data_IF_387130033069
#
_entry.id   IF_387130033069
#
_cell.length_a   1.000
_cell.length_b   1.000
_cell.length_c   1.000
_cell.angle_alpha   90.00
_cell.angle_beta   90.00
_cell.angle_gamma   90.00
#
_symmetry.space_group_name_H-M   'P 1'
#
loop_
_entity.id
_entity.type
_entity.pdbx_description
1 polymer ?
#
# COMPACT_ATOMS: atom_id res chain seq x y z
N UNK A 1 19.96 -12.67 -20.66
CA UNK A 1 19.89 -11.11 -19.58
C UNK A 1 18.97 -10.33 -20.20
N UNK A 2 19.01 -10.07 -21.82
CA UNK A 2 18.61 -9.05 -22.22
C UNK A 2 16.86 -8.91 -22.61
N UNK A 3 16.64 -10.61 -22.31
CA UNK A 3 14.83 -10.48 -22.42
C UNK A 3 14.86 -10.35 -20.43
N UNK A 4 15.03 -10.87 -19.59
CA UNK A 4 15.06 -10.70 -18.43
C UNK A 4 14.56 -9.16 -17.99
N UNK A 5 15.68 -7.89 -17.96
CA UNK A 5 15.64 -6.33 -18.46
C UNK A 5 14.77 -6.24 -19.20
N UNK A 6 14.11 -6.25 -20.24
CA UNK A 6 12.82 -5.92 -20.92
C UNK A 6 11.58 -6.18 -19.99
N UNK A 7 11.89 -7.44 -19.93
CA UNK A 7 10.36 -7.50 -18.95
C UNK A 7 10.10 -6.97 -17.64
N UNK A 8 11.04 -6.92 -16.97
CA UNK A 8 10.94 -6.22 -15.37
C UNK A 8 10.78 -4.51 -15.67
N UNK A 9 11.35 -3.94 -17.13
CA UNK A 9 10.91 -2.58 -17.57
C UNK A 9 9.30 -2.59 -17.48
N UNK A 10 8.76 -3.65 -18.60
CA UNK A 10 7.35 -3.91 -18.62
C UNK A 10 6.73 -4.15 -17.55
N UNK A 11 7.04 -4.71 -16.30
CA UNK A 11 6.28 -5.27 -15.60
C UNK A 11 6.33 -4.61 -14.16
N UNK A 12 7.67 -3.40 -14.21
CA UNK A 12 8.12 -3.31 -12.88
C UNK A 12 6.84 -2.26 -11.97
N UNK A 13 6.42 -1.38 -12.51
CA UNK A 13 5.33 -0.66 -12.14
C UNK A 13 4.15 -1.38 -11.35
N UNK A 14 3.82 -2.53 -11.82
CA UNK A 14 2.54 -3.12 -11.22
C UNK A 14 3.22 -4.36 -10.29
N UNK A 15 4.56 -4.83 -10.42
CA UNK A 15 5.45 -5.40 -9.37
C UNK A 15 6.02 -4.59 -8.48
N UNK A 16 6.25 -3.88 -8.41
CA UNK A 16 6.50 -2.25 -7.41
C UNK A 16 5.25 -2.34 -6.59
N UNK A 17 4.34 -1.84 -7.18
CA UNK A 17 2.84 -1.62 -6.38
C UNK A 17 2.53 -2.89 -5.54
N UNK A 18 2.73 -4.19 -6.02
CA UNK A 18 2.45 -5.82 -5.73
C UNK A 18 3.21 -5.67 -4.46
N UNK A 19 4.79 -5.76 -4.25
CA UNK A 19 5.37 -5.86 -3.39
C UNK A 19 5.39 -4.81 -1.90
N UNK A 20 4.12 -3.72 -2.15
CA UNK A 20 4.30 -3.10 -1.26
C UNK A 20 3.10 -3.73 -0.44
N UNK A 21 1.96 -4.48 -1.33
CA UNK A 21 1.14 -5.21 -0.49
C UNK A 21 1.70 -6.71 0.50
N UNK A 22 2.84 -7.06 -0.72
CA UNK A 22 3.45 -8.46 -0.04
C UNK A 22 3.89 -7.96 1.25
N UNK A 23 4.81 -6.68 1.17
CA UNK A 23 5.21 -6.39 2.63
C UNK A 23 4.44 -5.78 3.63
N UNK A 24 3.61 -5.55 3.25
CA UNK A 24 2.13 -5.00 4.64
C UNK A 24 2.66 -5.96 6.11
N UNK A 25 2.45 -7.29 5.66
CA UNK A 25 2.68 -8.14 6.94
C UNK A 25 3.59 -8.31 7.43
N UNK A 26 4.63 -7.03 7.28
CA UNK A 26 6.16 -6.52 7.39
C UNK A 26 6.04 -5.92 8.55
N UNK A 27 6.80 -5.34 9.90
CA UNK A 27 6.55 -4.04 10.23
C UNK A 27 6.90 -2.62 9.85
N UNK A 28 7.91 -2.90 8.86
CA UNK A 28 8.43 -1.62 8.35
C UNK A 28 9.15 -1.85 7.08
N UNK A 29 8.80 -3.33 6.03
CA UNK A 29 9.62 -3.39 5.16
C UNK A 29 8.55 -2.77 3.99
N UNK A 30 7.35 -2.58 4.30
CA UNK A 30 6.37 -1.92 3.74
C UNK A 30 7.21 -0.52 3.10
N UNK A 31 7.78 0.25 3.46
CA UNK A 31 8.11 1.39 3.41
C UNK A 31 9.72 1.60 2.52
N UNK A 32 10.01 0.74 2.21
CA UNK A 32 10.98 0.65 1.33
C UNK A 32 10.06 0.45 -0.30
N UNK A 33 9.39 -0.22 -0.55
CA UNK A 33 8.57 0.27 -2.01
C UNK A 33 7.90 1.29 -2.19
N UNK A 34 7.15 1.76 -0.86
CA UNK A 34 6.95 2.96 -0.77
C UNK A 34 7.69 4.20 -1.41
N UNK A 35 9.41 4.07 -0.40
CA UNK A 35 9.70 5.20 -1.16
C UNK A 35 10.50 5.13 -2.25
N UNK A 36 10.81 3.85 -2.74
CA UNK A 36 10.76 4.12 -4.29
C UNK A 36 9.85 4.42 -5.01
N UNK A 37 8.93 3.98 -4.77
CA UNK A 37 7.24 5.34 -5.61
C UNK A 37 6.52 6.30 -4.92
N UNK A 38 7.70 7.20 -4.12
CA UNK A 38 7.85 8.30 -3.82
C UNK A 38 8.98 9.27 -4.52
N UNK A 39 10.11 8.84 -4.39
CA UNK A 39 11.22 8.94 -5.03
C UNK A 39 10.68 8.85 -6.51
N UNK A 40 10.21 7.92 -6.99
CA UNK A 40 9.49 8.10 -8.70
C UNK A 40 8.36 9.46 -8.69
N UNK A 41 7.86 9.42 -7.66
CA UNK A 41 6.55 10.46 -7.75
C UNK A 41 7.47 11.99 -7.93
N UNK A 42 8.56 12.27 -7.26
CA UNK A 42 9.36 13.68 -6.95
C UNK A 42 10.16 13.33 -8.42
N UNK A 43 10.54 12.41 -9.00
CA UNK A 43 11.44 12.32 -10.26
C UNK A 43 10.09 12.86 -11.49
N UNK A 44 9.00 12.33 -11.30
CA UNK A 44 7.94 12.70 -12.27
C UNK A 44 7.19 14.21 -12.33
N UNK A 45 7.10 15.13 -11.47
CA UNK A 45 7.01 15.95 -11.18
C UNK A 45 7.54 16.86 -11.43
N UNK A 46 9.10 16.69 -10.98
CA UNK A 46 9.99 17.49 -11.57
C UNK A 46 9.93 17.68 -13.04
N UNK A 47 10.12 16.60 -13.86
CA UNK A 47 9.62 16.37 -15.22
C UNK A 47 8.68 16.99 -16.07
N UNK A 48 7.16 16.75 -15.79
CA UNK A 48 6.40 16.36 -16.05
C UNK A 48 4.75 16.66 -15.66
N UNK A 49 5.19 17.67 -14.11
CA UNK A 49 3.89 18.08 -13.59
C UNK A 49 3.00 18.46 -13.79
N UNK A 50 3.28 19.16 -15.34
CA UNK A 50 2.14 19.90 -15.90
C UNK A 50 0.92 18.89 -16.48
N UNK A 51 1.37 18.19 -17.03
CA UNK A 51 0.77 16.62 -17.72
C UNK A 51 -0.13 16.07 -16.16
N UNK A 52 0.83 15.96 -15.24
CA UNK A 52 0.04 15.17 -13.83
C UNK A 52 -0.98 15.80 -13.60
N UNK A 53 -0.38 17.12 -13.83
CA UNK A 53 -1.81 17.86 -12.81
C UNK A 53 -3.22 17.92 -13.57
N UNK A 54 -3.06 18.23 -15.05
CA UNK A 54 -3.96 18.17 -16.11
C UNK A 54 -4.72 17.39 -15.61
N UNK A 55 -4.37 15.97 -15.40
CA UNK A 55 -5.20 14.63 -15.35
C UNK A 55 -6.26 15.05 -14.16
N UNK A 56 -7.74 14.31 -14.44
CA UNK A 56 -8.80 14.20 -13.73
C UNK A 56 -8.74 13.68 -12.47
N UNK A 57 -8.23 12.10 -12.56
CA UNK A 57 -7.94 11.43 -11.49
C UNK A 57 -6.79 11.97 -10.41
N UNK A 58 -5.76 12.86 -10.91
CA UNK A 58 -4.67 13.05 -10.15
C UNK A 58 -5.83 14.15 -9.31
N UNK A 59 -6.51 15.31 -9.66
CA UNK A 59 -7.68 15.98 -8.95
C UNK A 59 -8.16 15.62 -7.91
N UNK A 60 -8.66 14.23 -8.60
CA UNK A 60 -9.51 13.71 -7.10
C UNK A 60 -8.49 13.02 -6.08
N UNK A 61 -7.45 12.52 -6.78
CA UNK A 61 -6.23 12.33 -5.57
C UNK A 61 -5.97 13.02 -4.76
N UNK A 62 -5.82 14.41 -5.19
CA UNK A 62 -5.36 15.99 -4.61
C UNK A 62 -5.98 16.29 -3.68
N UNK A 63 -7.72 16.22 -4.20
CA UNK A 63 -8.53 16.19 -3.45
C UNK A 63 -8.97 15.76 -1.87
N UNK A 64 -9.13 14.20 -2.35
CA UNK A 64 -9.03 13.84 -1.06
C UNK A 64 -7.70 13.38 -0.36
N UNK A 65 -6.40 13.72 -0.59
CA UNK A 65 -5.51 13.76 0.24
C UNK A 65 -5.56 14.80 1.10
N UNK A 66 -6.03 15.78 0.37
CA UNK A 66 -6.60 17.53 1.41
C UNK A 66 -7.80 17.55 2.08
N UNK A 67 -8.51 16.64 1.90
CA UNK A 67 -9.56 16.23 2.88
C UNK A 67 -9.14 15.51 3.79
N UNK A 68 -8.22 14.75 3.69
CA UNK A 68 -7.90 13.82 4.82
C UNK A 68 -6.39 14.44 5.72
N UNK A 69 -5.70 15.43 5.32
CA UNK A 69 -4.21 15.73 5.73
C UNK A 69 -4.78 17.23 5.93
N UNK A 70 -5.32 18.13 5.74
CA UNK A 70 -5.83 19.41 6.28
C UNK A 70 -6.23 19.70 7.36
N UNK A 71 -7.35 18.58 7.99
CA UNK A 71 -8.22 18.35 8.94
C UNK A 71 -6.87 17.62 10.10
N UNK A 72 -5.76 16.77 9.90
CA UNK A 72 -4.75 16.53 10.54
C UNK A 72 -4.05 18.04 11.21
N UNK A 73 -3.47 18.09 9.70
CA UNK A 73 -2.48 19.31 10.27
C UNK A 73 -3.03 20.58 11.43
N UNK A 74 -4.46 20.90 10.93
CA UNK A 74 -5.18 21.52 12.07
C UNK A 74 -5.19 21.29 13.06
N UNK A 75 -5.27 19.82 13.41
CA UNK A 75 -5.28 19.12 14.73
C UNK A 75 -4.01 19.17 15.31
N UNK A 76 -3.03 19.97 14.33
CA UNK A 76 -2.01 20.39 15.26
C UNK A 76 -1.52 20.93 16.30
N UNK A 77 -2.90 22.22 15.99
CA UNK A 77 -2.77 23.87 16.55
C UNK A 77 -3.19 23.03 18.27
N UNK A 78 -4.03 22.13 18.65
CA UNK A 78 -4.66 21.47 19.82
C UNK A 78 -3.73 20.18 20.59
N UNK A 79 -2.49 20.29 19.90
CA UNK A 79 -2.06 18.86 20.12
C UNK A 79 -1.58 18.64 21.46
N UNK A 80 -1.92 17.74 22.25
CA UNK A 80 -1.44 18.00 23.77
C UNK A 80 0.07 17.45 24.07
N UNK A 81 0.66 16.55 22.69
CA UNK A 81 1.79 16.56 22.59
C UNK A 81 1.81 16.45 21.00
N UNK A 82 2.87 17.63 20.45
CA UNK A 82 3.19 18.27 19.48
C UNK A 82 4.32 17.32 18.89
N UNK A 83 5.05 16.78 19.32
CA UNK A 83 5.78 15.65 18.70
C UNK A 83 5.25 14.01 18.45
N UNK A 84 4.55 13.35 19.35
CA UNK A 84 3.60 12.45 18.92
C UNK A 84 2.80 12.58 17.75
N UNK A 85 2.27 13.84 17.29
CA UNK A 85 1.27 14.28 16.82
C UNK A 85 1.97 14.43 15.06
N UNK A 86 2.96 15.02 15.03
CA UNK A 86 4.16 15.29 14.06
C UNK A 86 5.00 13.78 13.50
N UNK A 87 4.78 13.01 14.14
CA UNK A 87 5.47 11.64 13.65
C UNK A 87 4.20 10.88 13.43
N UNK A 88 2.83 11.55 13.48
CA UNK A 88 1.27 11.11 12.01
C UNK A 88 1.37 11.55 10.97
N UNK A 89 0.98 13.18 11.47
CA UNK A 89 1.22 14.29 10.26
C UNK A 89 2.33 14.28 9.02
N UNK A 90 3.45 13.80 9.92
CA UNK A 90 4.76 14.04 8.76
C UNK A 90 5.36 13.47 7.60
N UNK A 91 4.71 12.32 8.03
CA UNK A 91 5.02 10.87 6.87
C UNK A 91 3.53 10.69 6.33
N UNK A 92 2.63 11.53 6.42
CA UNK A 92 1.61 11.05 4.93
C UNK A 92 1.71 11.19 3.44
N UNK A 93 2.56 12.95 3.55
CA UNK A 93 2.84 13.20 2.36
C UNK A 93 3.50 12.01 1.25
N UNK A 94 3.92 11.25 1.59
CA UNK A 94 5.01 9.97 0.85
C UNK A 94 3.50 9.16 0.24
N UNK A 95 2.31 9.18 0.95
CA UNK A 95 1.39 7.99 0.79
C UNK A 95 0.91 9.41 -0.35
N UNK A 96 0.49 10.17 -0.58
CA UNK A 96 0.32 11.09 -1.73
C UNK A 96 1.16 10.58 -3.14
N UNK A 97 2.61 10.69 -2.77
CA UNK A 97 3.46 10.66 -3.56
C UNK A 97 3.45 9.52 -4.21
N UNK A 98 3.10 7.90 -3.51
CA UNK A 98 2.83 6.89 -3.63
C UNK A 98 1.68 6.93 -4.56
N UNK A 99 0.67 7.51 -3.85
CA UNK A 99 -0.74 7.44 -5.43
C UNK A 99 -0.29 8.20 -6.70
N UNK A 100 0.91 9.28 -6.50
CA UNK A 100 0.83 9.67 -7.94
C UNK A 100 1.89 8.91 -8.70
N UNK A 101 2.20 7.88 -8.34
CA UNK A 101 3.46 6.87 -9.04
C UNK A 101 2.31 6.22 -9.22
N UNK A 102 1.38 5.66 -8.91
CA UNK A 102 0.78 4.79 -8.99
C UNK A 102 -0.61 4.82 -9.92
N UNK A 103 -0.89 6.01 -9.82
CA UNK A 103 -2.06 6.78 -10.98
C UNK A 103 -1.42 6.76 -12.33
N UNK A 104 0.40 6.94 -11.99
CA UNK A 104 1.18 6.84 -13.50
C UNK A 104 1.64 5.50 -13.87
N UNK A 105 1.73 3.94 -13.40
CA UNK A 105 2.39 3.42 -13.93
C UNK A 105 1.40 2.42 -14.23
N UNK A 106 -0.02 2.19 -13.31
CA UNK A 106 -0.85 2.01 -13.79
C UNK A 106 -1.92 1.88 -14.86
N UNK A 107 -1.38 3.04 -15.48
CA UNK A 107 -2.48 3.39 -16.65
C UNK A 107 -2.84 2.68 -17.76
N UNK A 108 -1.96 1.82 -18.19
CA UNK A 108 -2.30 0.23 -18.89
C UNK A 108 -3.19 -0.69 -18.39
N UNK A 109 -4.05 -0.80 -19.09
CA UNK A 109 -5.58 -2.22 -18.49
C UNK A 109 -4.58 -3.62 -18.01
N UNK A 110 -3.67 -4.17 -19.22
CA UNK A 110 -2.92 -5.41 -18.62
C UNK A 110 -1.89 -5.13 -17.40
N UNK A 111 -1.55 -3.97 -16.97
CA UNK A 111 -0.86 -4.10 -16.29
C UNK A 111 -1.77 -3.67 -14.30
N UNK A 112 -3.44 -2.97 -14.66
CA UNK A 112 -4.10 -2.87 -13.64
C UNK A 112 -4.77 -4.44 -13.11
N UNK A 113 -5.32 -5.15 -14.31
CA UNK A 113 -5.42 -6.27 -14.51
C UNK A 113 -4.65 -7.58 -13.89
N UNK A 114 -3.21 -7.15 -13.76
CA UNK A 114 -2.44 -8.13 -13.33
C UNK A 114 -1.48 -7.62 -11.91
N UNK A 115 -2.09 -6.47 -11.40
CA UNK A 115 -2.10 -6.01 -10.01
C UNK A 115 -3.02 -6.18 -9.49
N UNK A 116 -4.21 -6.14 -9.91
CA UNK A 116 -5.71 -6.95 -9.30
C UNK A 116 -5.38 -8.13 -8.61
N UNK A 117 -5.10 -9.50 -10.19
CA UNK A 117 -4.79 -11.00 -9.91
C UNK A 117 -4.05 -10.94 -8.72
N UNK A 118 -3.15 -10.43 -8.29
CA UNK A 118 -1.82 -10.46 -7.53
C UNK A 118 -2.54 -10.05 -6.27
N UNK A 119 -2.95 -8.85 -6.00
CA UNK A 119 -3.67 -8.69 -4.58
C UNK A 119 -4.79 -9.61 -4.27
N UNK A 120 -5.57 -10.26 -5.11
CA UNK A 120 -6.68 -11.15 -5.11
C UNK A 120 -6.60 -12.29 -4.60
N UNK A 121 -4.97 -12.81 -5.22
CA UNK A 121 -4.64 -14.07 -4.55
C UNK A 121 -3.89 -13.97 -3.30
N UNK A 122 -3.10 -12.80 -3.23
CA UNK A 122 -2.47 -12.63 -2.18
C UNK A 122 -3.42 -12.45 -0.63
N UNK A 123 -4.71 -11.54 -0.99
CA UNK A 123 -5.89 -11.65 -0.04
C UNK A 123 -5.94 -13.02 0.90
N UNK A 124 -6.53 -13.96 -0.55
CA UNK A 124 -7.18 -14.89 -0.51
C UNK A 124 -6.33 -16.10 0.12
N UNK A 125 -4.79 -15.73 0.07
CA UNK A 125 -3.69 -16.34 0.37
C UNK A 125 -3.50 -16.39 2.26
N UNK A 126 -3.43 -15.26 1.90
CA UNK A 126 -3.63 -14.44 3.92
C UNK A 126 -5.08 -14.83 4.60
N UNK A 127 -6.11 -14.73 3.64
CA UNK A 127 -7.74 -15.44 4.66
C UNK A 127 -7.75 -17.09 4.77
N UNK A 128 -6.64 -17.77 3.76
CA UNK A 128 -6.48 -19.27 3.85
C UNK A 128 -5.89 -19.78 5.33
N UNK A 129 -4.61 -19.07 5.37
CA UNK A 129 -3.66 -19.15 5.89
C UNK A 129 -3.99 -18.44 7.17
N UNK A 130 -4.78 -17.75 7.82
CA UNK A 130 -5.91 -17.17 8.83
C UNK A 130 -6.81 -18.26 9.30
N UNK A 131 -7.59 -19.20 8.57
CA UNK A 131 -8.46 -20.17 8.71
C UNK A 131 -7.73 -21.23 9.00
N UNK A 132 -6.44 -21.63 8.59
CA UNK A 132 -5.71 -22.86 8.78
C UNK A 132 -4.96 -22.22 10.26
N UNK A 133 -4.66 -21.37 10.78
CA UNK A 133 -4.37 -20.97 11.95
C UNK A 133 -5.57 -21.36 12.97
N UNK A 134 -6.66 -20.92 12.93
CA UNK A 134 -7.84 -20.90 13.69
C UNK A 134 -8.01 -22.38 14.01
N UNK A 135 -8.11 -23.63 12.92
CA UNK A 135 -7.64 -24.94 12.87
C UNK A 135 -7.39 -25.50 13.34
N UNK A 136 -5.73 -25.41 13.40
CA UNK A 136 -4.90 -26.31 13.58
C UNK A 136 -4.02 -25.44 14.56
N UNK A 137 -4.23 -24.61 15.24
CA UNK A 137 -3.57 -23.40 16.54
C UNK A 137 -1.89 -23.06 16.18
N UNK A 138 -1.75 -23.49 14.48
CA UNK A 138 -0.95 -22.37 13.97
C UNK A 138 -0.69 -21.99 12.46
N UNK A 139 -0.05 -20.99 12.24
CA UNK A 139 -0.28 -20.93 10.45
C UNK A 139 0.66 -21.63 10.26
N UNK A 140 0.58 -21.61 8.91
CA UNK A 140 1.77 -22.07 7.68
C UNK A 140 3.32 -21.86 7.84
N UNK A 141 3.24 -20.52 8.69
CA UNK A 141 4.91 -20.42 8.96
C UNK A 141 5.14 -20.82 10.43
N UNK A 142 4.40 -21.55 10.80
CA UNK A 142 4.69 -22.31 12.62
C UNK A 142 4.01 -21.33 13.28
N UNK A 143 3.20 -19.81 13.22
CA UNK A 143 2.94 -19.05 13.79
C UNK A 143 1.91 -19.23 15.23
N UNK A 144 2.29 -19.43 16.53
CA UNK A 144 0.48 -19.80 17.14
C UNK A 144 -0.23 -18.69 17.06
N UNK A 145 -1.22 -19.66 16.87
CA UNK A 145 -2.65 -18.92 17.99
C UNK A 145 -2.94 -18.69 19.47
N UNK A 146 -3.04 -17.42 19.39
CA UNK A 146 -3.21 -16.83 20.64
C UNK A 146 -4.54 -17.28 21.05
N UNK A 147 -5.52 -17.89 20.39
CA UNK A 147 -7.05 -18.22 21.35
C UNK A 147 -7.89 -17.29 20.92
N UNK A 148 -7.43 -15.53 20.78
CA UNK A 148 -8.47 -14.25 21.11
C UNK A 148 -8.47 -13.99 19.91
N UNK A 149 -7.19 -13.96 18.63
CA UNK A 149 -6.94 -13.32 17.59
C UNK A 149 -6.44 -13.72 16.46
N UNK A 150 -6.76 -13.87 15.47
CA UNK A 150 -6.08 -14.38 14.02
C UNK A 150 -4.64 -13.39 13.58
N UNK A 151 -3.80 -14.08 13.63
CA UNK A 151 -2.64 -13.23 12.42
C UNK A 151 -2.45 -13.21 11.47
N UNK A 152 -2.30 -14.51 11.13
CA UNK A 152 -1.76 -15.27 10.13
C UNK A 152 -0.35 -14.34 9.91
N UNK A 153 -0.26 -14.71 8.23
CA UNK A 153 1.67 -13.87 8.29
C UNK A 153 1.97 -12.53 8.42
N UNK A 154 0.52 -11.87 9.56
CA UNK A 154 1.03 -10.60 10.28
C UNK A 154 1.33 -10.82 11.72
N UNK A 155 1.91 -12.23 11.83
CA UNK A 155 2.40 -11.96 13.52
C UNK A 155 3.76 -11.19 13.56
N UNK A 156 3.70 -10.57 14.80
CA UNK A 156 3.23 -10.87 15.79
C UNK A 156 2.09 -9.76 16.23
N UNK A 157 1.74 -9.01 14.92
CA UNK A 157 0.92 -7.63 14.70
C UNK A 157 -0.12 -7.82 14.43
N UNK A 158 -1.79 -7.49 15.33
CA UNK A 158 -2.70 -7.81 15.01
C UNK A 158 -3.19 -7.00 13.73
N UNK A 159 -2.70 -6.84 12.59
CA UNK A 159 -2.91 -5.79 11.46
C UNK A 159 -3.96 -6.62 10.77
N UNK A 160 -4.12 -7.89 10.52
CA UNK A 160 -4.37 -8.79 9.63
C UNK A 160 -6.14 -8.54 9.24
N UNK A 161 -7.08 -8.14 10.10
CA UNK A 161 -8.41 -7.53 10.02
C UNK A 161 -8.69 -6.56 9.48
N UNK A 162 -8.02 -5.22 10.11
CA UNK A 162 -8.36 -3.95 9.47
C UNK A 162 -7.61 -3.95 7.79
N UNK A 163 -6.49 -4.47 7.51
CA UNK A 163 -5.87 -4.74 6.08
C UNK A 163 -6.73 -5.50 5.20
N UNK A 164 -7.10 -6.79 5.62
CA UNK A 164 -8.21 -7.32 4.66
C UNK A 164 -9.56 -6.55 4.73
N UNK A 165 -10.40 -5.57 5.79
CA UNK A 165 -11.31 -4.63 5.18
C UNK A 165 -11.20 -3.55 4.66
N UNK A 166 -9.73 -2.98 4.48
CA UNK A 166 -9.45 -1.93 3.61
C UNK A 166 -9.53 -2.33 2.23
N UNK A 167 -8.76 -3.79 2.15
CA UNK A 167 -8.47 -4.47 0.26
C UNK A 167 -10.32 -4.94 -0.05
N UNK A 168 -11.24 -5.02 0.86
CA UNK A 168 -12.19 -6.02 0.64
C UNK A 168 -13.01 -5.10 -1.07
N UNK A 169 -13.29 -3.90 -1.20
CA UNK A 169 -13.55 -3.51 -2.31
C UNK A 169 -12.86 -3.73 -3.81
N UNK A 170 -11.50 -3.94 -3.22
CA UNK A 170 -10.82 -4.53 -4.54
C UNK A 170 -10.85 -5.91 -4.44
N UNK A 171 -11.01 -6.70 -3.46
CA UNK A 171 -11.40 -7.93 -3.24
C UNK A 171 -12.96 -8.20 -4.57
N UNK A 172 -13.99 -7.57 -4.24
CA UNK A 172 -15.19 -7.96 -4.57
C UNK A 172 -15.63 -7.60 -6.17
N UNK A 173 -14.62 -7.02 -6.67
CA UNK A 173 -14.79 -5.99 -8.22
C UNK A 173 -14.48 -7.02 -8.89
#
# INVERSE_FOLDING_TARGET
MESVKRWLIDNGGWLLVASVVVLLTTRRLYNLPLLVLALTALYLLARQWRTIIARSEMRLLLLLFALLWMPMVLALTGAVSLERSLSTVVPYPRFLLGGITLLWLLNGRMARERLHVAVVALLSLWSIDAMWQYLSGHNILGYPYNGERLNGFFYPDFRLGPELAVFLPVYLR
#
